data_IF_515285726477
#
_entry.id   IF_515285726477
#
_cell.length_a   1.000
_cell.length_b   1.000
_cell.length_c   1.000
_cell.angle_alpha   90.00
_cell.angle_beta   90.00
_cell.angle_gamma   90.00
#
_symmetry.space_group_name_H-M   'P 1'
#
loop_
_entity.id
_entity.type
_entity.pdbx_description
1 polymer ?
#
# COMPACT_ATOMS: atom_id res chain seq x y z
N UNK A 1 -35.88 -27.12 -34.49
CA UNK A 1 -34.71 -26.70 -33.95
C UNK A 1 -33.87 -27.55 -33.67
N UNK A 2 -32.77 -28.51 -33.52
CA UNK A 2 -32.32 -29.68 -33.22
C UNK A 2 -31.61 -29.35 -31.82
N UNK A 3 -32.14 -30.14 -30.62
CA UNK A 3 -31.72 -30.45 -29.53
C UNK A 3 -30.47 -30.31 -28.98
N UNK A 4 -29.93 -31.13 -29.85
CA UNK A 4 -28.10 -31.01 -30.09
C UNK A 4 -27.43 -29.37 -29.91
N UNK A 5 -27.57 -28.85 -31.00
CA UNK A 5 -27.48 -27.28 -30.79
C UNK A 5 -27.44 -26.68 -29.90
N UNK A 6 -28.85 -26.81 -29.15
CA UNK A 6 -28.85 -25.92 -27.58
C UNK A 6 -28.40 -26.45 -26.46
N UNK A 7 -27.86 -27.96 -26.54
CA UNK A 7 -27.36 -28.95 -25.53
C UNK A 7 -26.24 -27.88 -25.64
N UNK A 8 -25.36 -27.96 -26.93
CA UNK A 8 -23.72 -27.73 -27.12
C UNK A 8 -23.96 -26.06 -26.69
N UNK A 9 -24.91 -25.10 -26.87
CA UNK A 9 -24.60 -23.94 -26.61
C UNK A 9 -24.82 -23.63 -25.21
N UNK A 10 -25.38 -24.37 -24.26
CA UNK A 10 -25.48 -24.54 -23.11
C UNK A 10 -24.21 -24.85 -22.37
N UNK A 11 -23.93 -25.99 -23.07
CA UNK A 11 -22.31 -26.37 -22.26
C UNK A 11 -21.26 -25.07 -22.60
N UNK A 12 -21.03 -24.53 -23.43
CA UNK A 12 -20.63 -23.64 -23.33
C UNK A 12 -20.59 -22.40 -22.95
N UNK A 13 -21.82 -22.02 -22.39
CA UNK A 13 -22.31 -20.69 -21.88
C UNK A 13 -22.03 -21.27 -19.99
N UNK A 14 -22.37 -22.47 -19.86
CA UNK A 14 -22.20 -23.17 -18.21
C UNK A 14 -20.42 -23.12 -18.39
N UNK A 15 -19.56 -23.57 -19.51
CA UNK A 15 -18.38 -23.43 -19.10
C UNK A 15 -17.48 -21.91 -18.76
N UNK A 16 -17.85 -21.34 -19.95
CA UNK A 16 -17.76 -19.96 -20.00
C UNK A 16 -17.81 -19.55 -18.43
N UNK A 17 -19.32 -19.23 -17.64
CA UNK A 17 -19.05 -18.88 -16.28
C UNK A 17 -18.56 -19.81 -15.57
N UNK A 18 -18.59 -20.65 -15.40
CA UNK A 18 -17.08 -21.32 -14.70
C UNK A 18 -15.55 -20.60 -14.77
N UNK A 19 -15.27 -20.40 -16.15
CA UNK A 19 -13.91 -20.10 -16.40
C UNK A 19 -14.07 -18.33 -15.63
N UNK A 20 -15.02 -17.68 -16.05
CA UNK A 20 -14.62 -16.30 -15.18
C UNK A 20 -14.87 -16.08 -13.62
N UNK A 21 -15.39 -17.28 -12.95
CA UNK A 21 -15.54 -17.14 -11.89
C UNK A 21 -13.94 -17.74 -11.32
N UNK A 22 -13.54 -18.52 -11.49
CA UNK A 22 -11.68 -19.15 -12.00
C UNK A 22 -11.01 -18.02 -11.71
N UNK A 23 -10.91 -16.99 -12.95
CA UNK A 23 -10.11 -16.10 -13.42
C UNK A 23 -9.79 -15.14 -12.38
N UNK A 24 -11.08 -15.00 -11.62
CA UNK A 24 -11.45 -14.23 -10.91
C UNK A 24 -10.52 -14.31 -9.39
N UNK A 25 -10.53 -16.11 -9.13
CA UNK A 25 -10.10 -16.23 -8.26
C UNK A 25 -8.30 -16.73 -8.25
N UNK A 26 -8.14 -16.85 -9.54
CA UNK A 26 -6.74 -17.14 -9.92
C UNK A 26 -5.44 -15.72 -9.66
N UNK A 27 -6.27 -14.49 -10.36
CA UNK A 27 -5.80 -13.36 -10.46
C UNK A 27 -5.52 -12.58 -8.61
N UNK A 28 -6.27 -13.28 -7.29
CA UNK A 28 -6.20 -12.63 -6.19
C UNK A 28 -4.39 -14.09 -5.62
N UNK A 29 -4.98 -15.18 -6.19
CA UNK A 29 -3.85 -15.98 -5.32
C UNK A 29 -2.55 -15.51 -5.67
N UNK A 30 -2.33 -15.11 -7.24
CA UNK A 30 -1.56 -14.81 -8.06
C UNK A 30 -0.76 -13.15 -7.51
N UNK A 31 -1.62 -12.45 -7.07
CA UNK A 31 -1.43 -11.67 -6.01
C UNK A 31 -0.54 -11.74 -5.00
N UNK A 32 -1.27 -12.92 -4.14
CA UNK A 32 -0.66 -13.33 -2.92
C UNK A 32 0.65 -14.11 -3.13
N UNK A 33 1.09 -15.00 -4.31
CA UNK A 33 2.05 -15.66 -4.33
C UNK A 33 2.95 -14.21 -4.84
N UNK A 34 2.53 -13.38 -5.70
CA UNK A 34 3.79 -12.59 -5.74
C UNK A 34 4.12 -11.74 -4.41
N UNK A 35 3.26 -11.84 -3.81
CA UNK A 35 3.38 -11.52 -1.67
C UNK A 35 4.26 -11.72 -1.71
N UNK A 36 4.21 -13.13 -1.46
CA UNK A 36 4.79 -14.31 -0.69
C UNK A 36 6.41 -14.31 -1.24
N UNK A 37 6.67 -14.38 -2.55
CA UNK A 37 8.24 -14.11 -3.03
C UNK A 37 8.67 -13.05 -2.61
N UNK A 38 8.69 -11.84 -2.52
CA UNK A 38 9.50 -10.12 -2.04
C UNK A 38 9.29 -10.92 -0.80
N UNK A 39 8.21 -11.55 0.57
CA UNK A 39 8.90 -12.34 1.43
C UNK A 39 9.57 -13.10 2.06
N UNK A 40 9.81 -13.91 1.03
CA UNK A 40 10.77 -14.67 0.81
C UNK A 40 12.12 -15.06 0.72
N UNK A 41 12.15 -13.39 -0.10
CA UNK A 41 13.57 -13.10 -0.79
C UNK A 41 14.18 -12.14 0.91
N UNK A 42 13.50 -11.60 1.27
CA UNK A 42 13.50 -10.77 2.26
C UNK A 42 14.15 -12.03 3.01
N UNK A 43 13.65 -13.03 3.42
CA UNK A 43 14.01 -13.82 4.36
C UNK A 43 14.75 -14.51 4.46
N UNK A 44 15.23 -14.67 2.68
CA UNK A 44 16.16 -15.65 2.29
C UNK A 44 17.75 -14.42 2.72
N UNK A 45 17.43 -13.38 2.48
CA UNK A 45 18.76 -11.88 2.52
C UNK A 45 19.38 -12.19 4.10
N UNK A 46 18.09 -11.79 4.74
CA UNK A 46 18.31 -12.11 5.77
C UNK A 46 19.15 -13.31 6.83
N UNK A 47 18.78 -14.69 6.44
CA UNK A 47 19.27 -16.03 6.90
C UNK A 47 20.54 -15.87 5.65
N UNK A 48 21.12 -15.56 4.81
CA UNK A 48 22.23 -15.32 3.85
C UNK A 48 23.25 -14.40 4.55
N UNK A 49 22.47 -13.52 5.50
CA UNK A 49 23.71 -11.91 6.20
C UNK A 49 23.65 -12.50 7.55
N UNK A 50 22.74 -13.37 8.21
CA UNK A 50 22.94 -13.97 9.24
C UNK A 50 23.72 -15.00 9.89
N UNK A 51 24.28 -15.82 8.76
CA UNK A 51 25.71 -16.05 8.82
C UNK A 51 27.00 -15.66 9.07
N UNK A 52 27.27 -13.97 8.35
CA UNK A 52 28.62 -13.31 8.54
C UNK A 52 27.95 -12.60 10.00
N UNK A 53 27.26 -12.30 10.56
CA UNK A 53 27.10 -11.16 11.45
C UNK A 53 26.94 -11.22 13.06
N UNK A 54 27.95 -11.89 13.79
CA UNK A 54 28.40 -11.82 15.13
C UNK A 54 28.88 -10.20 15.07
N UNK A 55 28.67 -9.50 15.07
CA UNK A 55 28.73 -8.30 15.85
C UNK A 55 28.24 -6.74 15.49
N UNK A 56 27.83 -6.95 17.30
CA UNK A 56 27.31 -5.33 17.78
C UNK A 56 27.96 -4.49 16.72
N UNK A 57 27.03 -3.08 16.70
CA UNK A 57 27.90 -1.83 16.29
C UNK A 57 28.61 -0.98 17.41
N UNK A 58 29.49 -1.09 17.83
CA UNK A 58 29.87 0.12 18.36
C UNK A 58 29.50 1.37 18.05
N UNK A 59 29.43 2.32 19.83
CA UNK A 59 29.32 3.53 19.40
C UNK A 59 30.46 4.25 18.81
N UNK A 60 30.07 5.70 17.64
CA UNK A 60 30.64 6.26 17.12
C UNK A 60 30.40 7.68 17.42
N UNK A 61 30.98 8.13 18.54
CA UNK A 61 31.43 9.53 18.56
C UNK A 61 32.19 10.45 17.55
N UNK A 62 31.82 10.96 17.06
CA UNK A 62 32.22 12.25 16.57
C UNK A 62 31.73 14.13 16.05
N UNK A 63 31.93 14.77 16.97
CA UNK A 63 32.46 15.95 17.05
C UNK A 63 31.34 17.44 16.20
N UNK A 64 30.84 17.60 17.07
CA UNK A 64 30.89 19.04 17.22
C UNK A 64 31.53 20.31 15.89
N UNK A 65 30.85 21.33 15.24
CA UNK A 65 31.50 21.87 14.62
C UNK A 65 30.15 23.05 14.42
N UNK A 66 30.26 24.21 15.41
CA UNK A 66 29.99 25.24 14.84
C UNK A 66 29.74 26.17 13.63
N UNK A 67 28.54 26.39 13.28
CA UNK A 67 28.18 27.57 12.98
C UNK A 67 26.59 27.84 12.63
N UNK A 68 26.31 29.51 12.87
CA UNK A 68 25.16 30.33 12.80
C UNK A 68 24.27 30.82 12.49
N UNK A 69 23.31 31.27 13.56
CA UNK A 69 21.91 31.31 13.00
C UNK A 69 21.21 32.23 11.84
N UNK A 70 20.30 31.62 10.85
CA UNK A 70 19.88 33.08 10.74
C UNK A 70 18.03 32.91 10.33
N UNK A 71 17.58 33.72 10.97
CA UNK A 71 16.33 34.04 10.70
C UNK A 71 14.88 33.47 9.71
N UNK A 72 14.31 33.08 10.62
CA UNK A 72 12.84 33.03 10.13
C UNK A 72 12.33 33.15 8.77
N UNK A 73 11.57 32.63 8.11
CA UNK A 73 10.25 32.74 8.13
C UNK A 73 9.28 31.51 8.43
N UNK A 74 7.80 32.14 9.03
CA UNK A 74 6.76 31.30 9.36
C UNK A 74 6.25 30.19 8.27
N UNK A 75 5.75 29.40 9.31
CA UNK A 75 5.38 28.17 8.59
C UNK A 75 3.68 28.88 8.00
N UNK A 76 4.32 28.68 6.08
CA UNK A 76 2.84 28.96 5.63
C UNK A 76 2.19 27.93 5.90
N UNK A 77 1.14 27.46 6.20
CA UNK A 77 -0.26 26.43 6.57
C UNK A 77 -0.28 26.27 5.27
N UNK A 78 0.60 25.06 4.55
CA UNK A 78 -0.34 24.41 3.75
C UNK A 78 -1.56 23.37 4.11
N UNK A 79 -2.39 24.89 3.44
CA UNK A 79 -3.67 24.21 3.38
C UNK A 79 -3.70 22.76 2.44
N UNK A 80 -4.18 22.01 3.03
CA UNK A 80 -5.06 20.70 2.40
C UNK A 80 -5.57 20.88 1.43
N UNK A 81 -4.73 19.85 0.48
CA UNK A 81 -5.90 19.56 -1.03
C UNK A 81 -7.24 19.40 -1.00
N UNK A 82 -8.48 20.24 -1.18
CA UNK A 82 -9.46 19.79 -1.13
C UNK A 82 -10.00 19.23 -2.64
N UNK A 83 -9.14 18.51 -3.06
CA UNK A 83 -9.47 17.94 -4.33
C UNK A 83 -8.78 16.19 -4.31
N UNK A 84 -9.06 15.41 -4.86
CA UNK A 84 -8.24 14.43 -5.48
C UNK A 84 -8.90 13.76 -6.25
N UNK A 85 -7.61 13.07 -7.18
CA UNK A 85 -8.42 12.08 -8.64
C UNK A 85 -8.45 11.17 -8.04
N UNK A 86 -9.48 10.09 -9.07
CA UNK A 86 -10.02 8.89 -9.10
C UNK A 86 -8.61 8.07 -9.66
N UNK A 87 -7.91 6.65 -8.91
CA UNK A 87 -6.93 6.10 -9.95
C UNK A 87 -7.01 5.44 -11.07
N UNK A 88 -8.66 5.21 -11.25
CA UNK A 88 -9.34 4.42 -12.26
C UNK A 88 -9.77 4.78 -13.18
N UNK A 89 -10.74 6.23 -12.84
CA UNK A 89 -11.90 7.24 -13.98
C UNK A 89 -10.80 8.37 -14.50
N UNK A 90 -9.95 8.84 -13.31
CA UNK A 90 -8.98 10.25 -13.55
C UNK A 90 -10.17 10.80 -13.09
N UNK A 91 -11.23 11.25 -12.43
CA UNK A 91 -12.39 11.74 -12.07
C UNK A 91 -11.90 12.92 -11.17
N UNK A 92 -11.97 14.14 -11.37
CA UNK A 92 -11.53 14.68 -10.00
C UNK A 92 -12.45 14.76 -9.02
N UNK A 93 -12.85 15.19 -7.44
CA UNK A 93 -13.42 14.84 -6.38
C UNK A 93 -13.37 15.19 -5.48
N UNK A 94 -13.75 15.90 -4.08
CA UNK A 94 -13.84 16.02 -2.89
C UNK A 94 -12.97 14.95 -1.98
N UNK A 95 -11.57 15.56 -1.47
CA UNK A 95 -11.03 14.71 -0.27
C UNK A 95 -12.22 13.73 0.79
N UNK A 96 -13.45 15.04 0.73
CA UNK A 96 -14.31 14.17 2.40
C UNK A 96 -15.46 12.52 1.60
N UNK A 97 -15.22 13.20 0.04
CA UNK A 97 -16.04 11.68 -0.20
C UNK A 97 -15.28 10.02 0.22
N UNK A 98 -15.84 9.63 0.41
CA UNK A 98 -15.08 8.12 0.71
C UNK A 98 -14.73 7.35 -0.75
N UNK A 99 -15.63 7.67 -1.56
CA UNK A 99 -15.64 7.00 -3.08
C UNK A 99 -15.97 7.96 -4.15
N UNK A 100 -15.34 7.66 -4.99
CA UNK A 100 -15.21 8.01 -6.91
C UNK A 100 -16.78 8.55 -6.81
N UNK A 101 -17.47 9.85 -7.03
CA UNK A 101 -19.03 9.57 -7.42
C UNK A 101 -19.43 9.07 -9.33
N UNK A 102 -18.15 8.77 -9.27
CA UNK A 102 -18.78 8.35 -11.05
C UNK A 102 -18.11 7.22 -11.06
N UNK A 103 -17.64 6.10 -10.28
CA UNK A 103 -17.24 5.10 -10.43
C UNK A 103 -17.12 4.19 -9.29
N UNK A 104 -17.66 4.39 -8.18
CA UNK A 104 -17.50 3.88 -6.46
C UNK A 104 -16.49 3.47 -6.07
N UNK A 105 -14.91 3.78 -6.75
CA UNK A 105 -13.83 3.63 -6.22
C UNK A 105 -13.76 3.89 -5.15
N UNK A 106 -12.68 3.63 -4.09
CA UNK A 106 -12.74 3.98 -2.81
C UNK A 106 -11.09 5.50 -2.87
N UNK A 107 -11.42 6.16 -2.44
CA UNK A 107 -10.33 7.34 -2.27
C UNK A 107 -9.81 6.67 -1.09
N UNK A 108 -8.23 6.13 -1.97
CA UNK A 108 -7.21 5.90 -1.41
C UNK A 108 -5.93 7.38 -1.02
N UNK A 109 -6.15 8.69 -1.17
CA UNK A 109 -5.69 9.59 -0.59
C UNK A 109 -5.96 10.05 0.88
N UNK A 110 -7.27 9.53 0.84
CA UNK A 110 -8.65 9.80 2.24
C UNK A 110 -7.54 8.88 3.27
N UNK A 111 -7.46 7.90 3.15
CA UNK A 111 -6.80 6.62 3.55
C UNK A 111 -5.67 6.60 3.59
N UNK A 112 -4.58 7.47 2.77
CA UNK A 112 -3.15 7.57 3.38
C UNK A 112 -2.65 8.17 4.27
N UNK A 113 -2.51 7.29 5.40
CA UNK A 113 -2.03 7.62 6.39
C UNK A 113 -0.44 8.67 6.05
N UNK A 114 -0.24 9.75 6.24
CA UNK A 114 1.15 10.33 6.13
C UNK A 114 1.85 9.31 7.03
N UNK A 115 2.89 9.27 6.22
CA UNK A 115 4.09 8.37 7.30
C UNK A 115 4.96 9.07 7.75
N UNK A 116 4.77 10.60 7.88
CA UNK A 116 5.56 11.09 8.65
C UNK A 116 4.69 12.28 9.64
N UNK A 117 5.41 11.89 11.26
CA UNK A 117 4.49 12.55 12.31
C UNK A 117 4.30 11.60 13.11
N UNK A 118 4.72 10.43 13.38
CA UNK A 118 4.32 10.00 14.99
C UNK A 118 5.45 9.87 15.45
N UNK A 119 6.31 10.44 16.25
CA UNK A 119 7.93 10.30 17.03
C UNK A 119 7.61 11.39 17.80
N UNK A 120 6.76 11.53 18.60
CA UNK A 120 7.07 12.83 19.39
C UNK A 120 6.15 11.81 21.17
N UNK A 121 7.29 11.62 21.40
CA UNK A 121 7.21 11.36 23.18
C UNK A 121 6.08 9.84 23.63
N UNK A 122 6.53 9.01 23.83
CA UNK A 122 5.74 8.40 24.55
C UNK A 122 6.80 7.25 25.59
N UNK A 123 7.89 7.98 25.88
CA UNK A 123 8.36 7.58 27.10
C UNK A 123 8.06 8.34 28.35
N UNK A 124 7.21 8.22 28.98
CA UNK A 124 7.36 8.88 30.64
C UNK A 124 6.01 8.43 31.46
N UNK A 125 6.15 7.87 32.47
CA UNK A 125 5.09 6.98 32.91
C UNK A 125 4.73 5.95 32.77
N UNK A 126 5.39 4.55 33.39
CA UNK A 126 4.89 3.42 34.57
C UNK A 126 5.63 2.93 35.19
N UNK A 127 5.76 3.82 36.19
CA UNK A 127 5.91 3.48 38.00
C UNK A 127 4.47 2.93 38.11
N UNK A 128 4.52 1.67 38.65
CA UNK A 128 3.70 1.11 39.73
C UNK A 128 3.40 -0.52 39.60
#
# INVERSE_FOLDING_TARGET
>A
MNIGVVLIALSVLIMAWALERIFTRIQTVERHIIGLRKRIKTIEKRVMKGKISTAKPSTATRTIGFAPQNTNPKPKQKSMPTETVCSFCGTKYSMELDKCPKCNHINIEKYRVRRNTSSKNADEDLDI
#
